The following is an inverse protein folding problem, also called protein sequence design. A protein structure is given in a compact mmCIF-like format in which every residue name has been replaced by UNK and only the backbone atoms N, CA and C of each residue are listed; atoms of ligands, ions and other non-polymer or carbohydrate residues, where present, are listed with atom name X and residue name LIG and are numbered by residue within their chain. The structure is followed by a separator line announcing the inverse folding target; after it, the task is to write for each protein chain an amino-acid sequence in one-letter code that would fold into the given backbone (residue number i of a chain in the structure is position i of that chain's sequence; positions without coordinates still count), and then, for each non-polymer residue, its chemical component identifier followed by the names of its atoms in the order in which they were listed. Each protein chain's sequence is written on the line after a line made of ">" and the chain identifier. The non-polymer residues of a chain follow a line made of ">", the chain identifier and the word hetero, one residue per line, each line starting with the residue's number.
data_IF_705708847134
#
_entry.id   IF_705708847134
#
_cell.length_a   1.000
_cell.length_b   1.000
_cell.length_c   1.000
_cell.angle_alpha   90.00
_cell.angle_beta   90.00
_cell.angle_gamma   90.00
#
_symmetry.space_group_name_H-M   'P 1'
#
loop_
_entity.id
_entity.type
_entity.pdbx_description
1 polymer ?
#
# COMPACT_ATOMS: atom_id res chain seq x y z
N UNK A 1 26.95 36.54 2.22
CA UNK A 1 27.97 36.31 3.40
C UNK A 1 27.37 37.70 4.32
N UNK A 2 26.49 38.18 5.15
CA UNK A 2 25.93 39.37 5.79
C UNK A 2 26.22 38.72 7.22
N UNK A 3 27.55 39.78 7.05
CA UNK A 3 28.21 39.31 8.59
C UNK A 3 27.57 40.46 9.41
N UNK A 4 26.89 39.89 10.30
CA UNK A 4 26.51 41.11 11.67
C UNK A 4 26.68 40.53 12.81
N UNK A 5 27.25 41.49 14.20
CA UNK A 5 26.64 40.88 15.19
C UNK A 5 25.18 40.93 15.09
N UNK A 6 24.56 39.74 16.41
CA UNK A 6 23.72 39.13 16.98
C UNK A 6 23.98 39.27 18.09
N UNK A 7 22.60 39.00 18.36
CA UNK A 7 22.03 38.89 20.10
C UNK A 7 21.94 38.15 20.70
N UNK A 8 22.71 37.55 21.79
CA UNK A 8 22.88 35.97 23.09
C UNK A 8 21.25 35.71 22.65
N UNK A 9 20.32 36.48 22.68
CA UNK A 9 18.59 35.82 22.30
C UNK A 9 18.42 35.41 21.06
N UNK A 10 18.54 35.96 19.94
CA UNK A 10 18.90 35.44 18.48
C UNK A 10 19.55 33.95 18.55
N UNK A 11 21.10 33.53 19.02
CA UNK A 11 21.58 32.64 18.87
C UNK A 11 21.02 31.28 19.84
N UNK A 12 20.26 31.51 21.20
CA UNK A 12 19.77 31.18 21.91
C UNK A 12 18.09 30.53 21.03
N UNK A 13 17.47 31.23 20.72
CA UNK A 13 15.89 31.00 19.32
C UNK A 13 16.86 30.07 18.48
N UNK A 14 17.26 30.14 17.75
CA UNK A 14 18.07 29.33 16.61
C UNK A 14 18.65 27.78 17.43
N UNK A 15 19.02 28.06 18.94
CA UNK A 15 19.38 26.59 19.29
C UNK A 15 18.28 26.05 19.77
N UNK A 16 17.17 26.34 20.91
CA UNK A 16 16.14 25.98 20.55
C UNK A 16 15.03 25.73 19.64
N UNK A 17 15.35 26.22 18.32
CA UNK A 17 14.27 25.71 17.73
C UNK A 17 15.21 24.67 16.69
N UNK A 18 16.66 24.53 16.25
CA UNK A 18 16.99 23.31 16.19
C UNK A 18 16.45 22.19 17.09
N UNK A 19 16.75 22.61 18.36
CA UNK A 19 15.75 21.23 19.46
C UNK A 19 14.53 20.91 18.99
N UNK A 20 13.79 22.18 19.08
CA UNK A 20 12.32 21.48 18.55
C UNK A 20 12.02 20.72 16.62
N UNK A 21 12.96 21.53 16.18
CA UNK A 21 13.08 20.68 15.02
C UNK A 21 13.62 19.03 15.08
N UNK A 22 14.29 18.75 15.68
CA UNK A 22 14.84 17.39 16.09
C UNK A 22 13.63 16.59 16.87
N UNK A 23 12.70 17.68 17.72
CA UNK A 23 11.31 16.76 17.76
C UNK A 23 10.52 15.81 16.90
N UNK A 24 10.25 17.39 15.78
CA UNK A 24 9.63 16.85 14.67
C UNK A 24 10.06 16.20 14.24
N UNK A 25 11.30 15.73 13.68
CA UNK A 25 11.92 14.49 13.04
C UNK A 25 11.70 12.71 13.62
N UNK A 26 11.43 12.73 15.13
CA UNK A 26 11.34 11.80 15.74
C UNK A 26 9.77 11.66 16.00
N UNK A 27 9.02 12.79 15.80
CA UNK A 27 6.98 12.30 15.94
C UNK A 27 6.86 12.20 14.63
N UNK A 28 7.70 12.71 13.80
CA UNK A 28 7.38 12.43 12.30
C UNK A 28 7.81 10.81 11.50
N UNK A 29 8.53 10.35 12.13
CA UNK A 29 9.60 8.76 12.07
C UNK A 29 8.52 8.08 13.51
N UNK A 30 8.09 8.23 13.47
CA UNK A 30 7.53 7.35 14.69
C UNK A 30 5.92 7.48 14.26
N UNK A 31 5.17 8.28 13.54
CA UNK A 31 4.43 7.88 12.73
C UNK A 31 3.82 6.85 12.08
N UNK A 32 5.13 7.24 10.97
CA UNK A 32 5.48 6.44 9.77
C UNK A 32 5.58 5.03 10.52
N UNK A 33 6.16 4.80 10.83
CA UNK A 33 6.40 3.30 12.19
C UNK A 33 5.07 2.78 12.37
N UNK A 34 4.55 3.26 12.90
CA UNK A 34 3.03 3.26 13.38
C UNK A 34 2.20 2.63 12.59
N UNK A 35 2.16 3.38 11.57
CA UNK A 35 0.78 2.89 10.31
C UNK A 35 1.43 1.91 9.39
N UNK A 36 2.91 1.92 9.18
CA UNK A 36 3.74 0.64 8.95
C UNK A 36 3.24 -0.89 9.64
N UNK A 37 3.80 -0.72 11.06
CA UNK A 37 3.16 -1.54 11.47
C UNK A 37 2.37 -2.15 11.96
N UNK A 38 0.56 -1.23 11.67
CA UNK A 38 -0.32 -1.15 11.50
C UNK A 38 -0.72 -1.99 10.32
N UNK A 39 -0.39 -1.42 9.70
CA UNK A 39 -0.87 -1.81 7.90
C UNK A 39 -0.05 -3.55 8.17
N UNK A 40 0.87 -3.87 8.44
CA UNK A 40 1.61 -4.81 8.46
C UNK A 40 0.69 -6.29 9.39
N UNK A 41 0.26 -6.06 10.67
CA UNK A 41 -0.39 -6.54 11.79
C UNK A 41 -1.93 -6.79 10.59
N UNK A 42 -2.00 -6.07 9.76
CA UNK A 42 -3.81 -6.11 9.29
C UNK A 42 -3.47 -6.72 8.17
N UNK A 43 -2.58 -7.38 7.40
CA UNK A 43 -2.11 -7.82 6.80
C UNK A 43 -1.68 -9.28 6.87
N UNK A 44 -0.53 -9.85 8.20
CA UNK A 44 -1.26 -10.60 8.90
C UNK A 44 -2.44 -11.58 8.93
N UNK A 45 -2.95 -10.45 9.87
CA UNK A 45 -4.27 -11.17 10.12
C UNK A 45 -4.86 -11.44 8.87
N UNK A 46 -5.15 -10.99 7.80
CA UNK A 46 -5.91 -11.10 6.64
C UNK A 46 -5.52 -12.77 6.38
N UNK A 47 -4.29 -13.18 6.30
CA UNK A 47 -3.89 -13.95 6.08
C UNK A 47 -4.01 -15.68 6.86
N UNK A 48 -4.18 -15.14 8.09
CA UNK A 48 -4.73 -16.61 8.95
C UNK A 48 -6.20 -15.94 8.98
N UNK A 49 -6.87 -15.31 9.15
CA UNK A 49 -8.23 -15.06 9.31
C UNK A 49 -9.24 -15.45 8.35
N UNK A 50 -10.59 -15.87 8.13
CA UNK A 50 -11.33 -16.06 6.45
C UNK A 50 -11.98 -14.49 6.73
N UNK A 51 -11.54 -14.34 5.00
CA UNK A 51 -12.24 -13.28 4.60
C UNK A 51 -13.65 -12.80 4.83
N UNK A 52 -13.80 -11.51 4.75
CA UNK A 52 -15.60 -10.95 5.10
C UNK A 52 -16.13 -11.08 3.92
N UNK A 53 -17.36 -10.77 4.00
CA UNK A 53 -18.29 -11.45 2.95
C UNK A 53 -18.07 -9.80 2.01
N UNK A 54 -17.71 -8.64 2.63
CA UNK A 54 -17.81 -7.69 1.95
C UNK A 54 -16.44 -7.93 1.48
N UNK A 55 -15.43 -8.34 1.83
CA UNK A 55 -13.90 -7.81 1.38
C UNK A 55 -14.30 -9.18 -0.24
N UNK A 56 -14.64 -10.22 0.13
CA UNK A 56 -14.67 -11.10 -0.89
C UNK A 56 -15.84 -10.52 -2.39
N UNK A 57 -17.01 -9.71 -1.75
CA UNK A 57 -17.60 -8.96 -3.23
C UNK A 57 -16.71 -8.03 -3.94
N UNK A 58 -16.08 -7.48 -3.05
CA UNK A 58 -15.22 -6.27 -3.92
C UNK A 58 -13.90 -6.54 -4.34
N UNK A 59 -13.20 -8.26 -3.79
CA UNK A 59 -12.36 -8.88 -4.44
C UNK A 59 -12.72 -9.73 -5.97
N UNK A 60 -13.89 -10.43 -6.04
CA UNK A 60 -14.84 -11.12 -6.74
C UNK A 60 -16.43 -10.58 -7.54
N UNK A 61 -16.39 -9.30 -7.92
CA UNK A 61 -17.99 -8.45 -8.14
C UNK A 61 -18.49 -9.40 -9.05
N UNK A 62 -18.32 -10.23 -9.72
CA UNK A 62 -18.78 -11.23 -10.80
C UNK A 62 -18.65 -12.56 -10.39
N UNK A 63 -19.53 -13.54 -10.83
CA UNK A 63 -19.85 -15.01 -10.95
C UNK A 63 -18.81 -15.70 -11.93
N UNK A 64 -18.37 -16.63 -11.60
CA UNK A 64 -17.67 -17.52 -12.36
C UNK A 64 -17.84 -17.43 -13.67
N UNK A 65 -17.06 -17.51 -14.83
CA UNK A 65 -17.69 -17.53 -16.34
C UNK A 65 -17.15 -18.86 -16.59
N UNK A 66 -17.87 -19.53 -17.13
CA UNK A 66 -17.41 -21.21 -17.83
C UNK A 66 -17.13 -20.88 -19.88
N UNK A 67 -16.30 -20.20 -20.02
CA UNK A 67 -15.53 -20.21 -21.28
C UNK A 67 -15.11 -21.65 -21.78
N UNK A 68 -14.17 -22.16 -20.92
CA UNK A 68 -13.63 -23.07 -21.23
C UNK A 68 -14.72 -24.44 -20.97
N UNK A 69 -15.34 -24.82 -20.20
CA UNK A 69 -16.00 -25.98 -19.82
C UNK A 69 -17.03 -25.52 -21.12
N UNK A 70 -17.71 -24.41 -21.54
CA UNK A 70 -18.75 -24.84 -22.83
C UNK A 70 -17.94 -24.98 -24.22
N UNK A 71 -16.69 -24.65 -24.22
CA UNK A 71 -15.74 -24.96 -25.41
C UNK A 71 -15.68 -26.29 -25.09
N UNK A 72 -15.18 -27.25 -24.08
CA UNK A 72 -15.15 -28.15 -24.08
C UNK A 72 -16.00 -29.16 -24.21
N UNK A 73 -17.46 -28.87 -23.91
CA UNK A 73 -18.80 -29.48 -24.43
C UNK A 73 -19.19 -29.38 -25.63
N UNK A 74 -18.98 -28.23 -25.99
CA UNK A 74 -18.89 -28.07 -27.46
C UNK A 74 -17.83 -28.73 -28.62
N UNK A 75 -17.13 -29.43 -28.23
CA UNK A 75 -16.41 -29.87 -28.90
C UNK A 75 -16.74 -31.60 -28.90
N UNK A 76 -16.61 -32.02 -27.54
CA UNK A 76 -17.33 -33.40 -27.17
C UNK A 76 -18.26 -33.33 -28.04
N UNK A 77 -19.62 -32.60 -28.07
CA UNK A 77 -20.98 -32.49 -28.37
C UNK A 77 -20.68 -32.98 -30.14
N UNK A 78 -19.51 -32.15 -30.72
CA UNK A 78 -19.21 -32.03 -32.08
C UNK A 78 -18.49 -33.56 -32.41
N UNK A 79 -17.85 -34.16 -31.17
CA UNK A 79 -17.29 -35.69 -31.75
C UNK A 79 -18.93 -36.55 -31.47
N UNK A 80 -19.69 -36.51 -30.47
CA UNK A 80 -20.79 -37.01 -30.50
C UNK A 80 -21.30 -37.10 -32.17
N UNK A 81 -21.48 -35.99 -32.52
CA UNK A 81 -22.61 -35.89 -33.76
C UNK A 81 -21.69 -36.31 -34.68
N UNK A 82 -19.98 -36.43 -35.02
CA UNK A 82 -19.36 -36.80 -36.10
C UNK A 82 -18.99 -38.77 -35.85
N UNK A 83 -19.85 -38.95 -34.72
CA UNK A 83 -19.80 -40.78 -34.75
C UNK A 83 -20.93 -41.55 -35.65
N UNK A 84 -20.72 -41.81 -36.63
CA UNK A 84 -21.24 -42.80 -37.61
C UNK A 84 -21.28 -44.28 -37.72
N UNK A 85 -22.47 -44.84 -37.65
CA UNK A 85 -22.61 -46.51 -37.65
C UNK A 85 -23.09 -46.68 -36.37
N UNK A 86 -22.96 -48.25 -36.10
CA UNK A 86 -23.65 -48.99 -34.93
C UNK A 86 -22.68 -48.83 -33.69
N UNK A 87 -21.47 -48.94 -33.62
CA UNK A 87 -20.99 -48.93 -32.56
C UNK A 87 -20.49 -47.43 -31.66
N UNK A 88 -21.54 -47.50 -31.27
CA UNK A 88 -21.84 -46.21 -30.01
C UNK A 88 -20.64 -46.48 -28.57
N UNK A 89 -19.90 -47.03 -28.63
CA UNK A 89 -18.85 -47.29 -27.10
C UNK A 89 -18.43 -45.95 -27.02
N UNK A 90 -17.63 -44.88 -28.24
CA UNK A 90 -17.25 -43.48 -27.72
C UNK A 90 -18.38 -42.68 -27.50
N UNK A 91 -19.54 -43.01 -27.58
CA UNK A 91 -20.60 -41.97 -27.34
C UNK A 91 -20.88 -42.14 -26.07
N UNK A 92 -21.02 -42.61 -25.02
CA UNK A 92 -21.70 -42.55 -23.57
C UNK A 92 -20.60 -42.24 -23.29
N UNK A 93 -19.31 -42.49 -23.07
CA UNK A 93 -18.21 -42.10 -22.45
C UNK A 93 -18.14 -40.41 -22.27
N UNK A 94 -18.36 -39.86 -23.91
CA UNK A 94 -18.33 -38.58 -24.15
C UNK A 94 -19.62 -37.69 -23.61
N UNK A 95 -20.53 -38.24 -23.65
CA UNK A 95 -21.91 -37.67 -22.43
C UNK A 95 -21.32 -37.84 -21.26
N UNK A 96 -21.05 -39.14 -20.48
CA UNK A 96 -20.54 -38.47 -19.22
C UNK A 96 -19.62 -37.59 -19.30
N UNK A 97 -18.55 -37.48 -19.69
CA UNK A 97 -17.61 -36.52 -19.76
C UNK A 97 -18.20 -34.65 -19.91
N UNK A 98 -19.30 -34.73 -20.56
CA UNK A 98 -20.57 -33.68 -20.82
C UNK A 98 -20.87 -33.38 -19.39
N UNK A 99 -21.73 -34.69 -18.77
CA UNK A 99 -22.34 -34.28 -17.63
C UNK A 99 -21.53 -33.81 -16.36
N UNK A 100 -20.18 -34.62 -16.76
CA UNK A 100 -19.57 -33.95 -15.30
C UNK A 100 -18.78 -32.77 -15.94
N UNK A 101 -18.74 -31.74 -16.89
CA UNK A 101 -18.38 -30.91 -17.12
C UNK A 101 -19.52 -29.75 -16.87
N UNK A 102 -20.56 -30.27 -17.01
CA UNK A 102 -22.01 -29.29 -16.22
C UNK A 102 -22.12 -29.00 -14.90
N UNK A 103 -22.03 -30.81 -14.22
CA UNK A 103 -22.15 -30.79 -13.15
C UNK A 103 -20.61 -29.65 -11.99
N UNK A 104 -19.64 -29.28 -12.87
CA UNK A 104 -18.43 -28.74 -12.61
C UNK A 104 -18.88 -27.67 -12.31
N UNK A 105 -19.35 -26.72 -13.47
CA UNK A 105 -20.04 -25.64 -13.70
C UNK A 105 -21.02 -25.25 -12.61
N UNK A 106 -22.07 -26.22 -12.24
CA UNK A 106 -23.08 -26.01 -11.26
C UNK A 106 -22.37 -26.37 -10.06
N UNK A 107 -21.26 -26.96 -9.74
CA UNK A 107 -20.77 -26.86 -8.37
C UNK A 107 -19.81 -25.65 -8.27
N UNK A 108 -19.06 -25.09 -9.13
CA UNK A 108 -18.61 -23.28 -9.09
C UNK A 108 -19.22 -22.11 -8.81
N UNK A 109 -20.75 -22.04 -9.36
CA UNK A 109 -21.84 -21.46 -8.99
C UNK A 109 -22.18 -21.75 -7.60
N UNK A 110 -22.42 -22.81 -7.34
CA UNK A 110 -23.06 -23.26 -5.87
C UNK A 110 -21.92 -22.59 -5.01
N UNK A 111 -20.84 -22.96 -5.13
CA UNK A 111 -19.36 -22.37 -3.96
C UNK A 111 -19.67 -20.93 -4.43
N UNK A 112 -19.58 -19.79 -5.39
CA UNK A 112 -19.94 -18.66 -5.53
C UNK A 112 -20.87 -18.06 -4.60
N UNK A 113 -22.12 -18.34 -4.79
CA UNK A 113 -23.05 -18.21 -3.80
C UNK A 113 -22.44 -18.42 -2.52
N UNK A 114 -22.15 -19.41 -2.10
CA UNK A 114 -22.21 -19.80 -0.85
C UNK A 114 -21.17 -18.54 -0.31
N UNK A 115 -20.05 -18.79 -1.05
CA UNK A 115 -18.88 -17.63 -0.65
C UNK A 115 -19.06 -16.09 -0.77
N UNK A 116 -20.53 -16.24 -1.01
CA UNK A 116 -20.99 -14.36 -1.11
C UNK A 116 -21.28 -14.52 0.19
N UNK A 117 -21.76 -15.39 1.32
CA UNK A 117 -22.76 -15.34 2.57
C UNK A 117 -21.90 -15.65 3.75
N UNK A 118 -20.25 -16.56 3.53
CA UNK A 118 -19.54 -16.72 4.18
C UNK A 118 -18.33 -17.31 3.34
N UNK A 119 -17.40 -16.45 3.34
CA UNK A 119 -16.19 -17.00 2.42
C UNK A 119 -15.40 -18.05 3.57
N UNK A 120 -15.09 -19.03 2.88
CA UNK A 120 -14.52 -20.24 3.70
C UNK A 120 -12.76 -20.22 3.06
N UNK A 121 -12.04 -18.65 2.80
CA UNK A 121 -11.06 -18.70 2.51
C UNK A 121 -10.23 -17.30 3.09
N UNK A 122 -8.97 -17.57 3.95
CA UNK A 122 -7.88 -16.33 3.82
C UNK A 122 -7.82 -15.91 3.00
N UNK A 123 -7.19 -14.37 2.90
CA UNK A 123 -7.20 -13.95 1.79
C UNK A 123 -5.23 -13.69 1.45
N UNK A 124 -5.28 -13.98 0.10
CA UNK A 124 -3.55 -13.68 -0.44
C UNK A 124 -3.01 -12.44 -0.27
N UNK A 125 -1.56 -12.40 0.42
CA UNK A 125 -1.17 -11.39 0.33
C UNK A 125 -1.27 -9.95 -1.14
N UNK A 126 -1.67 -10.72 -2.22
CA UNK A 126 -1.80 -9.68 -3.11
C UNK A 126 -3.88 -9.36 -2.99
N UNK A 127 -4.48 -9.81 -2.70
CA UNK A 127 -5.98 -9.43 -2.01
C UNK A 127 -5.48 -8.43 -1.26
N UNK A 128 -4.95 -9.17 -0.31
CA UNK A 128 -4.90 -7.91 0.43
C UNK A 128 -4.52 -6.48 0.18
N UNK A 129 -3.49 -6.23 -0.34
CA UNK A 129 -2.71 -5.25 -1.30
C UNK A 129 -3.61 -4.23 -1.99
N UNK A 130 -4.79 -5.22 -2.47
CA UNK A 130 -5.93 -4.80 -3.53
C UNK A 130 -7.04 -3.73 -2.63
N UNK A 131 -7.13 -4.35 -1.75
CA UNK A 131 -8.52 -4.03 -1.17
C UNK A 131 -8.21 -2.61 0.25
N UNK A 132 -6.73 -2.80 0.53
CA UNK A 132 -6.35 -2.44 1.46
C UNK A 132 -4.36 -1.62 1.06
N UNK A 133 -4.55 -0.33 0.54
CA UNK A 133 -3.93 -0.22 -0.24
C UNK A 133 -2.33 0.46 1.35
N UNK A 134 -1.17 0.28 0.73
CA UNK A 134 0.09 0.00 1.98
C UNK A 134 -0.12 1.98 1.80
N UNK A 135 0.45 2.40 3.19
CA UNK A 135 0.22 3.83 3.60
C UNK A 135 1.46 4.78 2.82
N UNK A 136 0.90 5.93 2.38
CA UNK A 136 1.78 6.71 1.65
C UNK A 136 2.19 7.82 2.97
N UNK A 137 3.66 7.93 3.09
CA UNK A 137 4.27 8.88 3.93
C UNK A 137 4.61 10.33 3.49
N UNK A 138 3.81 10.77 2.44
CA UNK A 138 4.61 12.25 1.71
C UNK A 138 4.19 13.30 2.04
N UNK A 139 3.44 13.57 3.41
CA UNK A 139 3.46 14.63 4.48
C UNK A 139 4.18 14.66 5.95
N UNK A 140 4.54 13.35 5.97
CA UNK A 140 5.59 13.36 7.19
C UNK A 140 6.93 13.44 6.72
N UNK A 141 7.38 12.93 5.18
CA UNK A 141 8.64 12.77 4.14
C UNK A 141 8.80 14.54 3.98
N UNK A 142 7.57 15.35 3.99
CA UNK A 142 7.72 16.41 4.01
C UNK A 142 8.18 17.36 5.12
N UNK A 143 7.59 17.01 5.89
CA UNK A 143 7.80 17.70 7.29
C UNK A 143 9.11 17.41 7.73
N UNK A 144 9.94 16.44 7.46
CA UNK A 144 11.02 16.19 7.98
C UNK A 144 12.00 16.99 6.86
N UNK A 145 11.98 16.50 5.62
CA UNK A 145 12.47 17.22 4.63
C UNK A 145 12.43 19.34 4.77
N UNK A 146 11.14 19.50 5.27
CA UNK A 146 10.75 21.41 5.27
C UNK A 146 11.80 21.60 7.01
N UNK A 147 11.61 20.81 8.12
CA UNK A 147 12.65 20.56 8.99
C UNK A 147 14.13 20.63 8.87
N UNK A 148 14.08 19.57 8.22
CA UNK A 148 15.57 19.32 8.03
C UNK A 148 16.81 20.77 7.38
N UNK A 149 15.80 21.02 6.35
CA UNK A 149 16.15 22.07 5.90
C UNK A 149 16.51 23.25 6.65
N UNK A 150 15.12 23.75 7.30
CA UNK A 150 15.62 24.70 7.99
C UNK A 150 16.66 24.27 9.46
N UNK A 151 16.97 23.23 9.70
CA UNK A 151 17.61 23.22 11.03
C UNK A 151 19.01 23.13 10.76
N UNK A 152 19.27 22.81 8.60
CA UNK A 152 20.65 22.98 8.03
C UNK A 152 20.98 24.13 8.08
N UNK A 153 20.00 25.25 7.96
CA UNK A 153 20.31 26.43 7.82
C UNK A 153 20.66 27.00 9.06
N UNK A 154 20.27 26.44 10.29
CA UNK A 154 20.00 27.29 11.44
C UNK A 154 21.62 26.85 12.12
N UNK A 155 22.01 25.63 11.51
CA UNK A 155 23.72 25.00 12.12
C UNK A 155 24.12 25.65 11.08
N UNK A 156 24.40 26.32 9.83
CA UNK A 156 25.12 26.80 9.24
C UNK A 156 25.48 28.48 9.73
N UNK A 157 23.85 29.15 9.97
CA UNK A 157 24.35 30.13 10.83
C UNK A 157 25.21 29.92 11.86
N UNK A 158 24.77 28.88 13.17
CA UNK A 158 25.48 29.31 14.10
C UNK A 158 26.89 29.00 13.79
N UNK A 159 27.75 27.99 13.17
CA UNK A 159 28.66 27.82 12.40
C UNK A 159 29.55 29.10 11.87
N UNK A 160 28.59 29.86 11.47
CA UNK A 160 29.73 31.15 10.66
C UNK A 160 29.65 31.97 11.57
N UNK A 161 29.36 32.21 13.39
CA UNK A 161 30.10 32.56 14.42
C UNK A 161 31.29 32.55 14.43
N UNK A 162 32.70 31.71 13.88
CA UNK A 162 34.04 31.41 14.05
C UNK A 162 34.73 31.88 12.46
N UNK A 163 34.14 32.42 11.20
CA UNK A 163 34.61 32.75 10.57
C UNK A 163 34.26 33.61 9.49
N UNK A 164 34.56 34.61 8.70
CA UNK A 164 35.93 35.37 8.66
C UNK A 164 35.79 36.20 10.16
N UNK A 165 34.65 36.39 10.94
CA UNK A 165 34.97 37.77 11.87
C UNK A 165 34.22 36.93 13.06
N UNK A 166 35.17 36.58 14.00
CA UNK A 166 34.69 35.91 15.36
C UNK A 166 34.14 36.68 15.71
N UNK A 167 32.49 36.84 16.27
CA UNK A 167 31.38 36.88 16.94
C UNK A 167 30.27 37.95 16.06
N UNK A 168 30.58 37.98 14.66
CA UNK A 168 29.61 37.90 13.64
C UNK A 168 28.77 37.08 12.83
N UNK A 169 27.80 36.72 12.12
CA UNK A 169 27.22 36.00 12.06
C UNK A 169 26.37 36.01 10.69
N UNK A 170 26.71 34.80 9.69
CA UNK A 170 25.98 35.25 8.20
C UNK A 170 24.38 35.73 8.79
N UNK A 171 23.48 36.58 8.66
CA UNK A 171 22.20 36.59 9.11
C UNK A 171 21.49 36.32 7.68
N UNK A 172 22.34 36.00 6.57
CA UNK A 172 21.37 35.58 5.25
C UNK A 172 20.70 34.15 5.58
N UNK A 173 21.58 33.57 6.44
CA UNK A 173 21.27 32.16 6.90
C UNK A 173 19.86 31.67 7.99
N UNK A 174 19.24 33.03 8.45
CA UNK A 174 18.23 33.20 9.11
C UNK A 174 17.03 33.33 8.04
N UNK A 175 17.55 33.54 6.78
CA UNK A 175 16.25 34.01 6.04
C UNK A 175 15.24 32.17 5.66
N UNK A 176 13.81 32.60 5.44
CA UNK A 176 13.30 31.74 5.24
C UNK A 176 13.47 30.47 6.95
N UNK A 177 14.03 30.45 8.00
CA UNK A 177 13.89 30.37 9.11
C UNK A 177 12.80 31.00 10.49
N UNK A 178 12.42 30.29 11.07
CA UNK A 178 11.43 30.59 11.96
C UNK A 178 12.13 31.48 12.68
N UNK A 179 13.59 31.74 12.79
CA UNK A 179 14.43 32.60 13.79
C UNK A 179 14.59 34.02 12.99
N UNK A 180 13.91 34.94 13.24
CA UNK A 180 14.20 36.40 13.21
C UNK A 180 15.30 37.09 13.20
N UNK A 181 15.59 37.85 12.56
CA UNK A 181 17.20 38.76 12.76
C UNK A 181 15.96 40.36 12.57
N UNK A 182 16.59 41.04 13.87
CA UNK A 182 15.64 42.45 14.00
C UNK A 182 16.65 43.78 12.61
#
# INVERSE_FOLDING_TARGET
>A
MNMQQVTTATLLAAKNRIIALGQTFKDANLAIGQRNDEYDRRKQAAQRELMRPSEFVSLFPLPPTFTAENAEIASKQAQIAAITGTNTFPKGLLEQDIDMLNVMKNMKTATYARELSKPERTMTAAQFSTLYPAPTHATDLSTISAAQTEANKLEAFLKSGHYPNPGAYDVDLLSGTAVSYP
#
